data_IF_383565616104
#
_entry.id   IF_383565616104
#
_cell.length_a   1.000
_cell.length_b   1.000
_cell.length_c   1.000
_cell.angle_alpha   90.00
_cell.angle_beta   90.00
_cell.angle_gamma   90.00
#
_symmetry.space_group_name_H-M   'P 1'
#
loop_
_entity.id
_entity.type
_entity.pdbx_description
1 polymer ?
#
# COMPACT_ATOMS: atom_id res chain seq x y z
N UNK A 1 16.60 -23.03 26.37
CA UNK A 1 15.87 -21.98 26.53
C UNK A 1 16.17 -21.33 25.15
N UNK A 2 14.80 -21.69 24.05
CA UNK A 2 14.54 -21.69 22.61
C UNK A 2 13.56 -20.82 22.71
N UNK A 3 12.96 -20.36 23.22
CA UNK A 3 11.39 -18.95 23.00
C UNK A 3 11.77 -17.55 22.88
N UNK A 4 12.47 -16.81 23.03
CA UNK A 4 12.98 -15.87 22.72
C UNK A 4 12.24 -15.21 21.33
N UNK A 5 13.28 -15.64 20.39
CA UNK A 5 13.27 -15.43 19.06
C UNK A 5 11.73 -15.52 18.47
N UNK A 6 11.16 -16.26 18.24
CA UNK A 6 9.71 -16.59 17.88
C UNK A 6 8.95 -15.57 18.27
N UNK A 7 9.17 -15.03 19.58
CA UNK A 7 8.20 -14.24 20.41
C UNK A 7 8.21 -12.51 19.29
N UNK A 8 10.04 -12.41 19.18
CA UNK A 8 10.12 -10.94 18.71
C UNK A 8 9.66 -11.25 17.24
N UNK A 9 10.17 -12.61 16.36
CA UNK A 9 8.98 -12.24 15.50
C UNK A 9 7.79 -12.18 14.90
N UNK A 10 7.41 -12.96 15.88
CA UNK A 10 5.89 -12.46 15.76
C UNK A 10 5.28 -11.14 16.34
N UNK A 11 5.46 -10.62 17.25
CA UNK A 11 5.15 -9.37 17.85
C UNK A 11 5.66 -8.44 16.41
N UNK A 12 6.91 -8.64 15.84
CA UNK A 12 7.04 -7.43 14.47
C UNK A 12 6.81 -8.13 13.14
N UNK A 13 5.79 -8.87 13.40
CA UNK A 13 5.23 -9.46 11.87
C UNK A 13 3.45 -9.11 12.11
N UNK A 14 3.17 -8.83 13.62
CA UNK A 14 1.82 -8.64 13.97
C UNK A 14 1.54 -6.73 13.85
N UNK A 15 2.66 -6.22 14.14
CA UNK A 15 2.98 -4.63 13.97
C UNK A 15 2.74 -4.38 12.32
N UNK A 16 3.84 -5.17 11.32
CA UNK A 16 3.80 -4.71 10.08
C UNK A 16 2.23 -5.25 9.57
N UNK A 17 2.03 -6.59 9.40
CA UNK A 17 0.44 -6.84 9.23
C UNK A 17 -0.94 -6.03 9.64
N UNK A 18 -1.04 -5.37 10.66
CA UNK A 18 -1.70 -4.56 11.09
C UNK A 18 -2.16 -3.42 10.37
N UNK A 19 -0.72 -2.67 9.94
CA UNK A 19 -1.22 -1.35 8.98
C UNK A 19 -0.96 -1.56 7.51
N UNK A 20 -0.83 -3.08 7.09
CA UNK A 20 -0.89 -3.04 5.61
C UNK A 20 -2.13 -3.81 5.46
N UNK A 21 -3.06 -4.23 6.40
CA UNK A 21 -4.01 -4.81 6.44
C UNK A 21 -5.27 -3.68 6.18
N UNK A 22 -4.86 -2.72 7.38
CA UNK A 22 -5.71 -1.48 6.62
C UNK A 22 -5.43 -0.69 6.09
N UNK A 23 -4.24 -0.52 5.50
CA UNK A 23 -4.24 -0.10 4.03
C UNK A 23 -4.85 -0.91 3.19
N UNK A 24 -4.86 -2.05 2.84
CA UNK A 24 -5.31 -3.21 1.98
C UNK A 24 -7.16 -2.61 2.07
N UNK A 25 -7.88 -2.46 3.41
CA UNK A 25 -8.97 -2.44 3.58
C UNK A 25 -9.32 -0.52 2.88
N UNK A 26 -8.61 0.19 3.26
CA UNK A 26 -8.56 1.21 2.54
C UNK A 26 -8.38 1.62 1.17
N UNK A 27 -7.81 0.67 0.58
CA UNK A 27 -7.18 0.58 -0.81
C UNK A 27 -8.71 0.51 -2.08
N UNK A 28 -9.41 -0.84 -1.04
CA UNK A 28 -10.71 -1.52 -1.28
C UNK A 28 -11.51 -0.53 -2.42
N UNK A 29 -11.74 0.59 -1.97
CA UNK A 29 -12.83 1.80 -2.31
C UNK A 29 -12.50 2.68 -3.51
N UNK A 30 -11.40 2.26 -4.32
CA UNK A 30 -10.70 2.60 -5.46
C UNK A 30 -11.96 2.59 -6.28
N UNK A 31 -12.73 1.56 -6.92
CA UNK A 31 -13.67 1.06 -7.50
C UNK A 31 -14.69 2.23 -7.64
N UNK A 32 -15.14 2.63 -6.72
CA UNK A 32 -16.17 4.08 -6.18
C UNK A 32 -15.72 5.42 -6.78
N UNK A 33 -14.39 5.56 -7.53
CA UNK A 33 -13.97 6.57 -8.03
C UNK A 33 -14.15 6.58 -9.75
N UNK A 34 -14.80 5.53 -10.24
CA UNK A 34 -15.01 5.07 -11.55
C UNK A 34 -16.59 5.67 -11.92
N UNK A 35 -17.36 6.13 -11.15
CA UNK A 35 -18.57 6.57 -10.74
C UNK A 35 -18.56 7.94 -10.50
N UNK A 36 -17.67 8.29 -9.96
CA UNK A 36 -17.75 9.62 -9.41
C UNK A 36 -17.68 11.39 -10.26
N UNK A 37 -18.02 12.25 -9.68
CA UNK A 37 -18.12 13.35 -10.76
C UNK A 37 -16.29 14.01 -10.91
N UNK A 38 -16.19 15.05 -11.78
CA UNK A 38 -14.62 15.06 -12.05
C UNK A 38 -14.23 15.79 -10.52
N UNK A 39 -15.17 16.63 -9.48
CA UNK A 39 -14.64 17.62 -8.57
C UNK A 39 -13.97 16.29 -7.95
N UNK A 40 -15.29 15.43 -7.97
CA UNK A 40 -15.20 14.40 -6.81
C UNK A 40 -13.95 13.09 -6.84
N UNK A 41 -13.69 12.77 -7.70
CA UNK A 41 -12.41 11.86 -8.34
C UNK A 41 -11.14 12.62 -7.83
N UNK A 42 -11.04 14.13 -8.02
CA UNK A 42 -9.95 14.55 -7.80
C UNK A 42 -9.79 15.17 -6.27
N UNK A 43 -10.75 15.11 -5.54
CA UNK A 43 -10.95 14.81 -4.16
C UNK A 43 -10.54 13.78 -3.58
N UNK A 44 -10.83 12.50 -3.67
CA UNK A 44 -10.95 11.42 -3.63
C UNK A 44 -9.42 10.52 -3.71
N UNK A 45 -9.36 11.19 -5.13
CA UNK A 45 -7.54 10.75 -5.57
C UNK A 45 -6.09 11.35 -4.63
N UNK A 46 -6.96 12.74 -3.97
CA UNK A 46 -5.86 13.52 -3.08
C UNK A 46 -6.23 12.75 -1.54
N UNK A 47 -7.19 12.57 -0.85
CA UNK A 47 -7.07 11.18 0.08
C UNK A 47 -6.57 10.85 0.29
N UNK A 48 -7.06 9.64 -1.03
CA UNK A 48 -6.04 8.60 -1.42
C UNK A 48 -4.24 8.63 -1.14
N UNK A 49 -3.88 9.73 -2.26
CA UNK A 49 -2.50 9.97 -1.60
C UNK A 49 -1.89 10.14 -0.35
N UNK A 50 -2.55 11.13 -0.07
CA UNK A 50 -2.28 11.29 1.63
C UNK A 50 -2.13 9.79 2.59
N UNK A 51 -3.34 9.34 2.40
CA UNK A 51 -3.11 8.09 3.03
C UNK A 51 -2.09 6.86 2.93
N UNK A 52 -1.74 6.93 1.66
CA UNK A 52 -0.79 6.07 1.22
C UNK A 52 0.49 6.91 1.57
N UNK A 53 0.44 7.95 1.35
CA UNK A 53 1.78 8.49 2.04
C UNK A 53 2.18 8.36 4.15
N UNK A 54 0.80 8.37 4.15
CA UNK A 54 0.61 8.50 6.07
C UNK A 54 1.13 6.73 5.90
N UNK A 55 0.79 5.54 5.31
CA UNK A 55 0.86 3.77 5.46
C UNK A 55 2.51 4.19 5.18
N UNK A 56 3.03 4.39 4.20
CA UNK A 56 4.26 4.46 4.25
C UNK A 56 4.75 5.35 5.37
N UNK A 57 4.60 6.08 6.34
CA UNK A 57 5.42 6.53 6.70
C UNK A 57 5.25 5.46 8.41
N UNK A 58 3.80 5.08 8.39
CA UNK A 58 3.53 4.16 9.37
C UNK A 58 4.53 2.92 9.31
N UNK A 59 4.74 2.38 8.45
CA UNK A 59 5.69 1.40 8.01
C UNK A 59 7.04 1.82 8.12
N UNK A 60 7.69 3.13 7.58
CA UNK A 60 8.78 3.13 7.79
C UNK A 60 9.26 3.36 9.22
N UNK A 61 8.71 3.93 9.79
CA UNK A 61 8.51 4.46 11.55
C UNK A 61 8.38 3.04 12.41
N UNK A 62 7.94 1.96 12.12
CA UNK A 62 8.32 0.45 12.90
C UNK A 62 9.77 0.23 12.51
N UNK A 63 10.48 -0.14 14.03
CA UNK A 63 11.74 -0.76 13.93
C UNK A 63 11.56 -1.85 14.51
N UNK A 64 11.99 -2.43 13.47
CA UNK A 64 12.12 -3.93 13.00
C UNK A 64 13.47 -4.71 13.22
N UNK A 65 13.48 -5.94 13.53
CA UNK A 65 15.00 -6.37 13.51
C UNK A 65 15.14 -8.02 12.84
N UNK A 66 14.24 -8.42 12.29
CA UNK A 66 13.86 -9.73 11.46
C UNK A 66 13.84 -9.35 9.98
N UNK A 67 15.40 -9.80 9.30
CA UNK A 67 15.59 -9.28 7.81
C UNK A 67 14.58 -9.51 7.01
N UNK A 68 13.66 -10.37 6.78
CA UNK A 68 12.79 -10.48 6.10
C UNK A 68 11.75 -9.76 6.06
N UNK A 69 11.09 -9.25 7.71
CA UNK A 69 10.26 -9.16 7.59
C UNK A 69 10.88 -7.54 7.62
N UNK A 70 12.25 -6.75 7.70
CA UNK A 70 12.35 -5.56 7.11
C UNK A 70 12.44 -5.87 6.02
N UNK A 71 12.58 -6.62 4.79
CA UNK A 71 12.69 -6.73 3.39
C UNK A 71 11.35 -6.54 3.07
N UNK A 72 10.27 -6.53 3.76
CA UNK A 72 8.70 -6.59 3.85
C UNK A 72 8.11 -4.91 4.06
N UNK A 73 8.79 -4.66 4.66
CA UNK A 73 8.43 -3.35 5.03
C UNK A 73 9.21 -2.20 4.02
N UNK A 74 10.15 -2.35 3.74
CA UNK A 74 10.75 -1.74 2.35
C UNK A 74 10.10 -1.99 1.06
N UNK A 75 9.52 -3.43 0.88
CA UNK A 75 8.68 -3.01 -0.08
C UNK A 75 7.18 -3.11 -0.26
N UNK A 76 6.81 -2.74 1.24
CA UNK A 76 5.28 -1.93 1.64
C UNK A 76 5.59 -0.53 1.30
N UNK A 77 7.23 0.23 2.05
CA UNK A 77 6.84 1.76 2.02
C UNK A 77 7.04 1.62 0.14
N UNK A 78 7.88 1.55 -0.52
CA UNK A 78 7.64 1.21 -2.37
C UNK A 78 6.86 1.50 -2.89
N UNK A 79 6.05 0.43 -2.39
CA UNK A 79 4.87 0.41 -3.12
C UNK A 79 3.84 1.60 -2.48
N UNK A 80 3.70 1.92 -1.31
CA UNK A 80 2.74 2.97 -1.30
C UNK A 80 3.28 4.33 -1.67
N UNK A 81 5.15 4.22 -1.45
CA UNK A 81 5.05 5.83 -2.63
C UNK A 81 5.24 5.65 -4.02
N UNK A 82 5.26 4.18 -4.58
CA UNK A 82 4.45 4.63 -5.99
C UNK A 82 3.37 4.96 -6.18
N UNK A 83 2.06 4.40 -5.66
CA UNK A 83 0.93 4.66 -5.59
C UNK A 83 0.44 5.91 -4.85
N UNK A 84 1.08 6.70 -4.45
CA UNK A 84 0.61 8.03 -3.52
C UNK A 84 1.30 8.88 -4.96
N UNK A 85 2.69 8.48 -5.95
CA UNK A 85 3.04 9.37 -7.03
C UNK A 85 1.57 9.16 -8.02
N UNK A 86 1.45 7.60 -7.99
CA UNK A 86 0.21 7.67 -9.43
C UNK A 86 -0.22 8.44 -9.12
N UNK A 87 -0.98 8.58 -7.94
CA UNK A 87 -2.38 9.64 -7.53
C UNK A 87 -2.08 10.89 -8.06
N UNK A 88 -1.01 11.33 -7.98
CA UNK A 88 -0.44 12.69 -8.34
C UNK A 88 -0.39 12.83 -9.90
N UNK A 89 0.05 12.12 -10.24
CA UNK A 89 0.06 11.78 -11.72
C UNK A 89 -0.90 12.03 -12.43
N UNK A 90 -2.04 10.75 -11.98
CA UNK A 90 -3.72 11.09 -12.77
C UNK A 90 -4.45 11.74 -12.05
N UNK A 91 -4.17 12.68 -11.03
CA UNK A 91 -4.46 14.21 -11.21
C UNK A 91 -4.24 15.25 -11.89
N UNK A 92 -2.92 15.45 -12.20
CA UNK A 92 -2.48 15.87 -13.27
C UNK A 92 -2.88 16.10 -14.56
N UNK A 93 -3.13 14.62 -14.77
CA UNK A 93 -3.52 13.79 -16.12
C UNK A 93 -4.97 14.37 -16.34
N UNK A 94 -5.51 14.27 -15.26
CA UNK A 94 -7.19 14.95 -15.15
C UNK A 94 -7.34 16.51 -15.21
N UNK A 95 -6.60 16.94 -14.82
CA UNK A 95 -6.92 18.47 -14.83
C UNK A 95 -6.26 18.73 -16.28
N UNK A 96 -5.20 18.12 -16.73
CA UNK A 96 -4.81 18.40 -18.31
C UNK A 96 -5.61 17.84 -19.10
N UNK A 97 -7.01 16.79 -18.91
CA UNK A 97 -7.66 15.92 -19.96
C UNK A 97 -7.13 15.50 -20.70
N UNK A 98 -5.89 14.93 -20.25
CA UNK A 98 -5.07 14.37 -20.75
C UNK A 98 -5.65 12.66 -20.71
N UNK A 99 -6.51 12.13 -21.73
CA UNK A 99 -6.79 11.07 -21.80
C UNK A 99 -5.78 9.57 -21.51
N UNK A 100 -4.62 10.06 -22.31
CA UNK A 100 -3.68 8.68 -22.90
C UNK A 100 -2.97 8.65 -21.53
N UNK A 101 -2.34 10.13 -20.84
CA UNK A 101 -2.02 9.87 -19.65
C UNK A 101 -2.79 9.27 -17.99
N UNK A 102 -4.20 9.67 -18.21
CA UNK A 102 -5.26 9.00 -17.74
C UNK A 102 -5.34 7.33 -17.67
N UNK A 103 -5.22 6.62 -18.71
CA UNK A 103 -5.38 5.41 -19.05
C UNK A 103 -4.12 4.65 -18.96
N UNK A 104 -3.00 5.30 -18.91
CA UNK A 104 -1.73 5.09 -18.25
C UNK A 104 -1.71 4.85 -17.05
N UNK A 105 -2.30 5.97 -16.01
CA UNK A 105 -1.85 6.10 -14.89
C UNK A 105 -3.13 4.36 -14.21
N UNK A 106 -4.16 4.78 -14.95
CA UNK A 106 -5.12 3.89 -14.42
C UNK A 106 -4.67 2.30 -14.28
N UNK A 107 -3.72 1.90 -15.20
CA UNK A 107 -3.04 0.55 -15.31
C UNK A 107 -2.25 0.59 -14.68
N UNK A 108 -1.01 1.39 -13.91
CA UNK A 108 -0.28 1.10 -13.22
C UNK A 108 -1.30 1.15 -11.69
N UNK A 109 -2.30 1.98 -11.77
CA UNK A 109 -2.89 1.29 -10.09
C UNK A 109 -3.33 0.12 -10.28
N UNK A 110 -3.78 -0.82 -11.21
CA UNK A 110 -4.12 -2.19 -10.95
C UNK A 110 -2.87 -2.75 -11.07
N UNK A 111 -1.63 -2.48 -12.16
CA UNK A 111 -0.82 -3.31 -11.36
C UNK A 111 -0.24 -3.19 -9.87
N UNK A 112 0.10 -1.95 -9.34
CA UNK A 112 0.09 -1.93 -7.75
C UNK A 112 -0.45 -2.75 -7.42
N UNK A 113 -2.48 -2.53 -7.46
CA UNK A 113 -3.26 -2.94 -6.35
C UNK A 113 -3.32 -4.53 -6.43
N UNK A 114 -2.41 -5.23 -7.43
CA UNK A 114 -2.07 -6.48 -7.99
C UNK A 114 -0.81 -6.89 -6.81
N UNK A 115 0.13 -6.14 -7.18
CA UNK A 115 1.73 -6.09 -6.21
C UNK A 115 0.74 -5.94 -4.66
N UNK A 116 0.39 -5.45 -4.33
CA UNK A 116 -0.25 -5.21 -3.01
C UNK A 116 -0.83 -6.41 -2.22
N UNK A 117 -1.51 -7.08 -3.26
CA UNK A 117 -2.39 -8.63 -2.88
C UNK A 117 -1.40 -9.56 -2.55
N UNK A 118 -0.49 -9.70 -3.67
CA UNK A 118 0.89 -10.69 -3.46
C UNK A 118 1.69 -10.12 -2.08
N UNK A 119 1.71 -8.97 -2.09
CA UNK A 119 2.78 -8.92 -1.03
C UNK A 119 2.10 -8.40 0.57
N UNK A 120 0.91 -8.92 0.80
CA UNK A 120 0.21 -8.90 1.44
C UNK A 120 0.10 -10.56 1.71
N UNK A 121 -0.12 -11.37 0.59
CA UNK A 121 -0.40 -12.87 1.11
C UNK A 121 0.96 -12.88 1.25
N UNK A 122 1.90 -12.86 0.84
CA UNK A 122 3.60 -12.99 1.05
C UNK A 122 4.11 -13.04 2.99
N UNK A 123 3.95 -11.60 2.79
CA UNK A 123 3.94 -11.55 4.83
C UNK A 123 3.02 -12.17 5.83
N UNK A 124 1.44 -12.36 4.89
CA UNK A 124 0.81 -13.26 5.88
C UNK A 124 1.39 -14.56 5.61
N UNK A 125 1.60 -15.44 5.18
CA UNK A 125 2.47 -16.49 5.13
C UNK A 125 3.29 -16.48 6.10
N UNK A 126 4.67 -15.57 5.50
CA UNK A 126 5.72 -15.62 6.22
C UNK A 126 5.76 -15.91 7.55
N UNK A 127 4.81 -14.52 8.56
CA UNK A 127 3.99 -13.99 9.33
C UNK A 127 3.05 -15.59 10.01
N UNK A 128 2.06 -16.19 9.87
CA UNK A 128 0.98 -16.74 10.31
C UNK A 128 1.57 -18.04 10.18
N UNK A 129 3.00 -18.27 9.86
CA UNK A 129 3.43 -20.12 10.43
C UNK A 129 2.48 -21.21 9.80
N UNK A 130 2.60 -21.13 8.33
CA UNK A 130 2.44 -22.88 7.66
C UNK A 130 4.01 -23.30 7.61
N UNK A 131 3.79 -24.32 8.28
CA UNK A 131 5.04 -25.08 7.66
C UNK A 131 4.13 -26.12 7.00
#
# INVERSE_FOLDING_TARGET
MLTSCGDSRISQCNQLVAIVNKAAKEARDIDKMSQASQGDKTNELKKMTERFQQFAKEIDDIKLEDPDIKNFQKQFVSLYNQTSQSSQNLQDAIAKKNKSQVDNNLKAFGKVSTLEVKLVEEVNRYCGGVN
#
